data_IF_825994583616
#
_entry.id   IF_825994583616
#
_cell.length_a   1.000
_cell.length_b   1.000
_cell.length_c   1.000
_cell.angle_alpha   90.00
_cell.angle_beta   90.00
_cell.angle_gamma   90.00
#
_symmetry.space_group_name_H-M   'P 1'
#
loop_
_entity.id
_entity.type
_entity.pdbx_description
1 polymer ?
#
# COMPACT_ATOMS: atom_id res chain seq x y z
N UNK A 1 19.76 -10.97 -1.42
CA UNK A 1 20.39 -9.87 -0.90
C UNK A 1 20.23 -9.62 0.57
N UNK A 2 21.07 -9.67 0.83
CA UNK A 2 21.10 -9.48 2.27
C UNK A 2 20.95 -7.29 2.70
N UNK A 3 20.20 -7.90 4.19
CA UNK A 3 20.15 -6.37 4.43
C UNK A 3 21.07 -5.88 5.25
N UNK A 4 21.84 -4.55 5.32
CA UNK A 4 22.71 -3.97 5.62
C UNK A 4 22.44 -2.66 6.67
N UNK A 5 23.41 -2.65 7.28
CA UNK A 5 23.68 -1.14 8.23
C UNK A 5 23.21 0.14 7.71
N UNK A 6 22.56 0.83 7.56
CA UNK A 6 22.36 2.24 6.93
C UNK A 6 20.98 1.94 5.84
N UNK A 7 20.64 0.82 5.94
CA UNK A 7 19.51 0.51 4.68
C UNK A 7 17.97 1.15 5.17
N UNK A 8 17.28 0.94 3.62
CA UNK A 8 16.02 1.63 4.84
C UNK A 8 14.97 -0.19 4.16
N UNK A 9 14.16 -0.41 5.20
CA UNK A 9 13.65 -1.44 4.56
C UNK A 9 11.69 -1.06 4.42
N UNK A 10 11.57 -0.96 3.38
CA UNK A 10 9.48 -0.80 2.96
C UNK A 10 9.28 -1.92 2.83
N UNK A 11 8.44 -1.44 3.89
CA UNK A 11 7.58 -3.32 4.64
C UNK A 11 5.98 -3.16 3.90
N UNK A 12 5.13 -3.14 3.53
CA UNK A 12 4.09 -3.28 2.90
C UNK A 12 3.09 -4.85 2.48
N UNK A 13 2.02 -4.65 3.52
CA UNK A 13 1.37 -5.73 3.44
C UNK A 13 -0.11 -5.47 3.72
N UNK A 14 -1.26 -6.23 3.87
CA UNK A 14 -2.66 -6.62 4.24
C UNK A 14 -3.38 -6.93 3.29
N UNK A 15 -3.27 -6.54 1.99
CA UNK A 15 -4.24 -6.89 1.16
C UNK A 15 -4.69 -8.71 0.76
N UNK A 16 -4.03 -9.88 1.09
CA UNK A 16 -4.50 -11.30 1.20
C UNK A 16 -4.66 -11.20 2.55
N UNK A 17 -4.15 -10.65 3.41
CA UNK A 17 -4.12 -10.68 5.25
C UNK A 17 -5.84 -10.77 5.53
N UNK A 18 -6.81 -9.79 4.87
CA UNK A 18 -8.29 -9.93 5.15
C UNK A 18 -8.80 -11.04 4.04
N UNK A 19 -8.01 -11.95 3.50
CA UNK A 19 -9.12 -13.25 2.97
C UNK A 19 -9.21 -14.34 3.92
N UNK A 20 -10.45 -14.74 3.26
CA UNK A 20 -10.74 -16.15 4.41
C UNK A 20 -10.20 -17.70 4.34
N UNK A 21 -9.35 -17.74 3.18
CA UNK A 21 -8.63 -18.82 2.91
C UNK A 21 -7.02 -18.92 3.94
N UNK A 22 -6.32 -19.96 3.29
CA UNK A 22 -5.02 -20.05 4.18
C UNK A 22 -4.29 -18.63 4.02
N UNK A 23 -4.46 -17.89 3.11
CA UNK A 23 -3.65 -16.90 3.49
C UNK A 23 -4.08 -15.55 3.89
N UNK A 24 -5.02 -15.26 4.62
CA UNK A 24 -6.14 -14.43 5.53
C UNK A 24 -4.91 -14.70 7.39
N UNK A 25 -4.87 -13.51 7.34
CA UNK A 25 -4.56 -13.54 9.02
C UNK A 25 -5.26 -12.74 10.06
N UNK A 26 -5.61 -12.82 11.24
CA UNK A 26 -6.21 -12.23 12.07
C UNK A 26 -5.21 -10.40 12.09
N UNK A 27 -5.92 -9.50 12.61
CA UNK A 27 -5.06 -8.40 12.86
C UNK A 27 -4.12 -8.66 14.20
N UNK A 28 -4.09 -9.25 14.62
CA UNK A 28 -3.26 -10.16 15.55
C UNK A 28 -2.19 -10.28 15.50
N UNK A 29 -2.10 -11.34 14.41
CA UNK A 29 -1.55 -12.33 13.72
C UNK A 29 -0.90 -11.56 12.75
N UNK A 30 -1.40 -10.21 12.28
CA UNK A 30 -0.87 -9.49 10.99
C UNK A 30 0.41 -8.81 11.79
N UNK A 31 -0.14 -8.10 13.08
CA UNK A 31 0.81 -7.22 13.59
C UNK A 31 1.96 -8.04 14.32
N UNK A 32 1.74 -8.67 15.04
CA UNK A 32 2.73 -9.97 15.29
C UNK A 32 3.75 -10.43 14.17
N UNK A 33 3.26 -10.85 13.08
CA UNK A 33 4.28 -10.82 11.47
C UNK A 33 4.96 -9.47 11.37
N UNK A 34 4.35 -8.54 11.43
CA UNK A 34 5.27 -7.20 10.70
C UNK A 34 5.76 -6.79 11.68
N UNK A 35 6.10 -6.90 13.34
CA UNK A 35 6.42 -6.57 14.61
C UNK A 35 7.75 -7.15 14.04
N UNK A 36 8.09 -8.48 14.02
CA UNK A 36 8.90 -9.83 13.31
C UNK A 36 9.73 -9.09 12.20
N UNK A 37 9.46 -8.40 11.12
CA UNK A 37 10.16 -7.90 9.79
C UNK A 37 10.89 -6.68 10.65
N UNK A 38 10.38 -5.88 11.63
CA UNK A 38 10.95 -4.20 11.84
C UNK A 38 11.85 -4.70 13.06
N UNK A 39 11.98 -5.75 13.89
CA UNK A 39 13.07 -6.02 14.82
C UNK A 39 14.06 -6.96 13.87
N UNK A 40 13.55 -7.41 12.97
CA UNK A 40 14.72 -7.91 11.92
C UNK A 40 15.67 -7.09 11.43
N UNK A 41 14.66 -5.39 10.95
CA UNK A 41 15.28 -4.78 10.21
C UNK A 41 16.30 -4.27 11.33
N UNK A 42 16.06 -3.93 12.11
CA UNK A 42 17.09 -2.83 13.16
C UNK A 42 17.58 -3.85 13.79
N UNK A 43 18.07 -5.47 14.26
CA UNK A 43 18.93 -6.22 14.37
C UNK A 43 20.13 -6.32 13.01
N UNK A 44 19.73 -6.01 12.53
CA UNK A 44 20.42 -5.52 10.74
C UNK A 44 20.68 -3.92 10.83
N UNK A 45 20.87 -2.92 12.07
CA UNK A 45 21.02 -1.93 11.57
C UNK A 45 20.39 -1.09 10.84
N UNK A 46 19.17 -1.32 10.37
CA UNK A 46 18.47 -1.07 9.09
C UNK A 46 17.34 -0.21 10.13
N UNK A 47 16.71 0.68 9.15
CA UNK A 47 15.38 1.49 9.27
C UNK A 47 14.27 0.93 8.94
N UNK A 48 13.51 0.14 9.75
CA UNK A 48 12.02 -0.17 8.83
C UNK A 48 11.12 0.85 8.66
N UNK A 49 10.37 0.57 7.87
CA UNK A 49 9.45 2.10 7.01
C UNK A 49 8.25 0.99 7.11
N UNK A 50 7.13 1.24 7.27
CA UNK A 50 5.42 0.94 7.73
C UNK A 50 4.77 1.38 6.26
N UNK A 51 4.07 0.99 5.15
CA UNK A 51 3.51 1.85 4.53
C UNK A 51 2.26 0.48 4.57
N UNK A 52 1.08 1.04 4.97
CA UNK A 52 -0.46 0.78 4.66
C UNK A 52 -0.51 0.24 3.12
N UNK A 53 -1.66 -0.72 3.26
CA UNK A 53 -1.71 -1.10 1.98
C UNK A 53 -2.28 0.22 1.02
N UNK A 54 -2.57 -0.08 0.23
CA UNK A 54 -3.70 1.09 -0.99
C UNK A 54 -4.44 0.66 -1.00
N UNK A 55 -5.66 1.66 -1.35
CA UNK A 55 -7.39 1.19 -1.46
C UNK A 55 -7.45 0.37 -2.67
N UNK A 56 -8.60 -0.52 -2.50
CA UNK A 56 -9.29 -0.62 -3.75
C UNK A 56 -10.34 -0.06 -4.15
N UNK A 57 -10.39 0.34 -5.29
CA UNK A 57 -11.45 0.51 -5.89
C UNK A 57 -12.49 -0.03 -5.76
N UNK A 58 -12.98 -0.17 -4.87
CA UNK A 58 -14.72 0.13 -4.09
C UNK A 58 -15.54 0.88 -3.56
N UNK A 59 -16.67 0.78 -4.21
CA UNK A 59 -17.56 1.82 -3.42
C UNK A 59 -18.32 1.51 -2.82
N UNK A 60 -18.80 2.37 -1.99
CA UNK A 60 -20.07 1.98 -0.49
C UNK A 60 -21.38 2.34 -1.69
N UNK A 61 -21.22 3.41 -2.52
CA UNK A 61 -22.08 4.02 -3.39
C UNK A 61 -21.61 4.58 -4.59
N UNK A 62 -22.28 5.33 -5.27
CA UNK A 62 -22.00 5.22 -6.53
C UNK A 62 -20.44 6.44 -7.02
N UNK A 63 -20.19 7.01 -5.72
CA UNK A 63 -19.01 8.32 -5.52
C UNK A 63 -17.88 7.65 -4.34
N UNK A 64 -18.40 7.26 -3.36
CA UNK A 64 -17.55 7.33 -2.52
C UNK A 64 -16.65 5.99 -1.91
N UNK A 65 -15.86 5.75 -2.07
CA UNK A 65 -15.00 4.93 -1.63
C UNK A 65 -14.95 4.00 -0.54
N UNK A 66 -14.75 2.88 -0.09
CA UNK A 66 -15.30 2.54 0.92
C UNK A 66 -14.19 2.69 1.80
N UNK A 67 -14.33 2.82 2.60
CA UNK A 67 -13.14 3.15 3.90
C UNK A 67 -12.31 1.86 4.52
N UNK A 68 -13.29 0.95 4.71
CA UNK A 68 -12.95 -0.48 4.87
C UNK A 68 -12.51 -1.11 3.13
N UNK A 69 -11.99 -0.31 2.83
CA UNK A 69 -11.65 -1.61 1.13
C UNK A 69 -10.93 -2.72 1.43
N UNK A 70 -9.83 -2.32 2.39
CA UNK A 70 -8.70 -2.96 3.03
C UNK A 70 -8.89 -3.80 4.57
N UNK A 71 -10.16 -3.75 5.54
CA UNK A 71 -11.01 -4.34 6.06
C UNK A 71 -10.04 -3.53 7.23
N UNK A 72 -9.47 -4.38 8.31
CA UNK A 72 -9.19 -3.25 9.65
C UNK A 72 -7.58 -2.77 9.69
N UNK A 73 -6.75 -3.55 8.44
CA UNK A 73 -5.24 -3.94 8.55
C UNK A 73 -4.71 -2.72 8.21
N UNK A 74 -4.75 -1.55 7.54
CA UNK A 74 -4.32 -0.32 7.87
C UNK A 74 -4.35 0.72 9.10
N UNK A 75 -5.49 0.25 9.78
CA UNK A 75 -5.55 0.95 11.13
C UNK A 75 -5.16 -0.21 12.54
N UNK A 76 -4.43 -1.62 11.82
CA UNK A 76 -3.99 -2.17 12.89
C UNK A 76 -2.35 -1.82 12.58
N UNK A 77 -1.83 -1.41 11.19
CA UNK A 77 -0.93 -1.27 10.66
C UNK A 77 -0.31 -0.02 11.65
N UNK A 78 -0.84 1.41 11.39
CA UNK A 78 -1.34 2.25 12.01
C UNK A 78 -0.70 2.31 13.73
N UNK A 79 -1.26 1.34 14.64
CA UNK A 79 -1.59 0.80 16.09
C UNK A 79 0.36 0.44 16.12
N UNK A 80 0.25 -0.28 15.44
CA UNK A 80 1.93 -1.35 15.45
C UNK A 80 2.62 -0.02 15.10
N UNK A 81 2.55 0.11 14.25
CA UNK A 81 3.96 1.37 13.91
C UNK A 81 3.86 2.40 15.19
N UNK A 82 2.58 3.23 15.94
CA UNK A 82 2.47 4.08 16.86
C UNK A 82 3.38 3.26 18.08
N UNK A 83 3.10 1.76 18.47
CA UNK A 83 3.65 0.99 19.63
C UNK A 83 5.13 0.69 19.66
N UNK A 84 5.76 0.63 18.26
CA UNK A 84 7.12 0.03 18.10
C UNK A 84 8.20 1.27 17.71
N UNK A 85 7.44 2.87 18.24
CA UNK A 85 8.17 3.90 17.42
C UNK A 85 8.81 3.92 16.03
N UNK A 86 7.86 3.46 14.80
CA UNK A 86 8.70 3.52 13.52
C UNK A 86 7.29 4.29 12.80
N UNK A 87 8.02 4.85 11.57
CA UNK A 87 7.77 5.24 10.88
C UNK A 87 6.73 5.01 10.10
N UNK A 88 5.39 5.34 9.74
CA UNK A 88 4.55 5.12 8.83
C UNK A 88 3.74 5.77 7.77
N UNK A 89 4.09 5.08 6.63
CA UNK A 89 3.61 6.15 5.58
C UNK A 89 2.36 5.52 5.11
N UNK A 90 0.90 6.33 5.03
CA UNK A 90 -0.21 6.34 5.44
C UNK A 90 -1.08 6.28 3.77
N UNK A 91 -0.28 5.38 3.10
CA UNK A 91 -0.93 5.09 1.95
C UNK A 91 -2.20 4.70 2.01
N UNK A 92 -3.13 4.10 2.52
CA UNK A 92 -4.36 3.95 2.88
C UNK A 92 -4.93 4.99 2.67
N UNK A 93 -4.44 6.25 3.65
CA UNK A 93 -5.78 7.52 3.21
C UNK A 93 -4.62 8.56 2.12
N UNK A 94 -3.75 8.00 1.54
CA UNK A 94 -3.08 8.87 0.48
C UNK A 94 -4.08 8.32 -0.73
N UNK A 95 -4.13 7.05 -1.24
CA UNK A 95 -4.51 6.50 -2.11
C UNK A 95 -5.98 7.16 -2.18
N UNK A 96 -6.93 6.66 -0.88
CA UNK A 96 -8.68 7.40 -0.68
C UNK A 96 -8.43 8.09 -0.99
N UNK A 97 -7.72 9.20 -0.76
CA UNK A 97 -8.06 10.88 -1.44
C UNK A 97 -7.44 10.97 -2.67
N UNK A 98 -6.54 10.55 -3.40
CA UNK A 98 -6.49 10.88 -4.81
C UNK A 98 -7.30 10.21 -5.59
N UNK A 99 -7.91 9.06 -5.65
CA UNK A 99 -8.85 8.48 -5.80
C UNK A 99 -10.41 9.11 -5.95
N UNK A 100 -10.89 9.74 -4.86
CA UNK A 100 -11.68 9.78 -4.39
C UNK A 100 -11.96 11.35 -5.29
N UNK A 101 -10.99 12.02 -5.55
CA UNK A 101 -10.91 13.27 -6.25
C UNK A 101 -11.18 13.06 -7.95
N UNK A 102 -11.28 12.00 -8.24
CA UNK A 102 -11.59 11.44 -9.36
C UNK A 102 -13.02 11.26 -9.70
N UNK A 103 -13.30 11.39 -10.70
CA UNK A 103 -14.97 10.69 -11.17
C UNK A 103 -14.52 9.02 -11.37
N UNK A 104 -15.30 7.97 -10.80
CA UNK A 104 -15.51 6.65 -10.82
C UNK A 104 -14.61 6.23 -12.08
N UNK A 105 -15.20 7.02 -13.12
CA UNK A 105 -14.65 6.16 -14.76
C UNK A 105 -13.28 6.34 -15.15
N UNK A 106 -12.57 7.64 -14.74
CA UNK A 106 -11.58 8.03 -14.67
C UNK A 106 -10.35 7.26 -13.31
N UNK A 107 -11.38 7.08 -12.11
CA UNK A 107 -10.51 6.33 -11.45
C UNK A 107 -10.05 4.62 -11.61
N UNK A 108 -11.04 3.94 -12.52
CA UNK A 108 -10.54 2.70 -13.05
C UNK A 108 -9.54 2.40 -14.33
N UNK A 109 -9.51 4.10 -15.25
CA UNK A 109 -8.02 3.71 -15.95
C UNK A 109 -5.99 3.75 -15.11
N UNK A 110 -6.75 3.60 -13.45
CA UNK A 110 -5.45 3.83 -12.98
C UNK A 110 -5.59 1.89 -12.61
N UNK A 111 -6.51 1.43 -12.81
CA UNK A 111 -6.55 -0.53 -12.58
C UNK A 111 -6.31 -1.21 -13.76
N UNK A 112 -6.27 -2.41 -13.49
CA UNK A 112 -5.72 -3.21 -14.33
C UNK A 112 -6.95 -3.90 -15.18
N UNK A 113 -8.06 -2.75 -16.07
CA UNK A 113 -8.95 -3.32 -16.62
C UNK A 113 -8.31 -3.23 -18.20
N UNK A 114 -8.84 -4.53 -19.01
CA UNK A 114 -8.39 -4.72 -19.68
C UNK A 114 -9.58 -5.27 -20.78
N UNK A 115 -10.12 -5.06 -21.83
CA UNK A 115 -10.84 -5.55 -22.98
C UNK A 115 -10.21 -6.36 -23.63
N UNK A 116 -10.86 -8.00 -24.35
CA UNK A 116 -11.01 -9.16 -24.55
C UNK A 116 -9.93 -8.62 -25.63
N UNK A 117 -8.55 -9.93 -26.18
CA UNK A 117 -7.57 -9.37 -26.76
C UNK A 117 -6.75 -8.20 -26.60
N UNK A 118 -6.96 -7.30 -25.70
CA UNK A 118 -5.98 -6.27 -25.37
C UNK A 118 -4.42 -6.21 -25.14
N UNK A 119 -4.50 -7.34 -24.16
CA UNK A 119 -2.93 -7.72 -23.63
C UNK A 119 -3.01 -9.38 -23.84
N UNK A 120 -1.65 -9.84 -24.57
CA UNK A 120 -1.66 -11.55 -24.43
C UNK A 120 -1.35 -12.46 -23.21
N UNK A 121 -1.06 -11.59 -22.32
CA UNK A 121 -1.20 -12.48 -20.99
C UNK A 121 -3.19 -11.98 -20.43
N UNK A 122 -3.86 -11.42 -21.16
CA UNK A 122 -5.17 -11.55 -20.70
C UNK A 122 -6.21 -11.35 -21.43
N UNK A 123 -6.43 -12.69 -22.55
CA UNK A 123 -6.73 -12.66 -23.93
C UNK A 123 -8.46 -12.68 -23.83
N UNK A 124 -8.95 -13.18 -22.53
CA UNK A 124 -10.02 -12.53 -22.06
C UNK A 124 -10.30 -11.22 -21.63
N UNK A 125 -9.80 -10.74 -21.76
CA UNK A 125 -9.68 -9.17 -21.02
C UNK A 125 -9.74 -9.56 -19.57
N UNK A 126 -10.04 -8.67 -18.83
CA UNK A 126 -9.30 -8.26 -17.05
C UNK A 126 -10.75 -7.31 -16.77
N UNK A 127 -11.43 -7.39 -15.91
CA UNK A 127 -11.20 -6.77 -14.65
C UNK A 127 -11.40 -6.81 -12.97
N UNK A 128 -9.98 -5.90 -12.68
CA UNK A 128 -9.22 -6.13 -11.48
C UNK A 128 -9.41 -4.39 -10.74
N UNK A 129 -9.77 -4.29 -9.63
CA UNK A 129 -10.39 -3.21 -8.47
C UNK A 129 -8.94 -2.96 -7.72
N UNK A 130 -7.93 -3.80 -7.75
CA UNK A 130 -6.98 -4.13 -6.89
C UNK A 130 -5.67 -4.05 -7.35
N UNK A 131 -5.52 -4.50 -8.44
CA UNK A 131 -4.57 -4.44 -9.03
C UNK A 131 -3.46 -2.99 -9.98
N UNK A 132 -3.06 -2.17 -9.71
CA UNK A 132 -2.70 -1.35 -11.01
C UNK A 132 -1.84 -1.34 -12.29
N UNK A 133 -2.52 -1.10 -13.03
CA UNK A 133 -1.70 -0.53 -14.40
C UNK A 133 -0.39 0.24 -14.16
N UNK A 134 0.27 0.21 -15.49
CA UNK A 134 1.69 1.09 -15.05
C UNK A 134 0.90 2.88 -14.83
N UNK A 135 -0.16 3.41 -15.55
CA UNK A 135 -0.25 4.20 -15.53
C UNK A 135 -0.83 4.54 -13.70
N UNK A 136 -1.54 3.68 -12.97
CA UNK A 136 -1.46 3.74 -11.74
C UNK A 136 -0.26 3.59 -10.07
N UNK A 137 0.32 2.37 -11.32
CA UNK A 137 1.57 2.15 -10.12
C UNK A 137 2.18 3.53 -10.22
N UNK A 138 2.28 4.57 -11.57
CA UNK A 138 3.47 5.63 -11.58
C UNK A 138 2.84 6.52 -10.50
N UNK A 139 1.13 6.80 -10.41
CA UNK A 139 1.06 7.47 -9.89
C UNK A 139 0.77 7.16 -8.34
N UNK A 140 0.75 5.81 -8.10
CA UNK A 140 1.01 5.79 -6.66
C UNK A 140 2.34 6.04 -6.22
N UNK A 141 3.51 5.48 -7.34
CA UNK A 141 4.64 5.66 -6.55
C UNK A 141 5.31 6.99 -6.14
N UNK A 142 4.20 8.54 -7.49
CA UNK A 142 4.27 9.55 -6.42
C UNK A 142 3.81 10.17 -5.35
N UNK A 143 2.52 9.21 -4.76
CA UNK A 143 2.63 8.99 -3.60
C UNK A 143 2.84 8.95 -2.57
N UNK A 144 3.80 7.49 -2.40
CA UNK A 144 4.48 7.32 -1.97
C UNK A 144 6.21 7.98 -1.79
N UNK A 145 6.44 8.33 -3.04
CA UNK A 145 7.57 9.73 -2.47
C UNK A 145 7.06 11.03 -2.06
N UNK A 146 5.73 11.47 -2.54
CA UNK A 146 5.70 12.50 -1.39
C UNK A 146 5.30 12.14 0.38
N UNK A 147 5.06 10.87 0.47
CA UNK A 147 4.99 10.45 1.36
C UNK A 147 6.02 10.37 2.25
N UNK A 148 6.91 9.84 2.00
CA UNK A 148 8.32 9.81 2.02
C UNK A 148 8.98 10.83 2.51
N UNK A 149 8.68 12.13 1.49
CA UNK A 149 9.50 13.65 1.41
C UNK A 149 9.24 14.34 2.42
N UNK A 150 7.83 14.18 3.16
CA UNK A 150 7.05 14.91 4.29
C UNK A 150 7.39 13.56 5.79
N UNK A 151 7.88 13.03 5.66
CA UNK A 151 8.62 11.80 6.32
C UNK A 151 9.30 12.76 7.93
N UNK A 152 10.02 12.14 9.01
CA UNK A 152 10.77 12.83 9.58
C UNK A 152 12.01 11.95 9.33
N UNK A 153 12.28 10.94 8.29
CA UNK A 153 13.32 10.40 8.31
C UNK A 153 14.28 11.44 7.63
N UNK A 154 16.11 11.02 7.52
CA UNK A 154 16.46 11.55 6.74
C UNK A 154 16.66 11.42 5.13
N UNK A 155 16.03 10.16 4.63
CA UNK A 155 15.88 9.70 3.24
C UNK A 155 15.22 10.49 3.00
N UNK A 156 14.26 11.80 3.51
CA UNK A 156 13.19 12.68 3.01
C UNK A 156 14.12 13.62 1.79
N UNK A 157 15.28 13.81 2.58
CA UNK A 157 16.11 14.74 1.87
C UNK A 157 16.59 14.33 0.76
N UNK A 158 16.43 13.22 0.53
CA UNK A 158 17.32 12.29 -0.77
C UNK A 158 15.86 12.59 -2.04
N UNK A 159 14.41 12.50 -1.69
CA UNK A 159 13.76 12.18 -2.18
C UNK A 159 13.43 13.20 -3.70
N UNK A 160 13.67 13.84 -4.49
CA UNK A 160 13.15 14.70 -6.04
C UNK A 160 11.83 14.15 -6.41
N UNK A 161 11.03 15.35 -6.03
CA UNK A 161 9.60 15.32 -6.59
C UNK A 161 9.52 15.98 -7.93
N UNK A 162 9.24 15.45 -9.01
CA UNK A 162 9.18 16.39 -10.55
C UNK A 162 8.41 17.05 -10.26
#
# INVERSE_FOLDING_TARGET
KELHAGDYLLIQFGHNDQKTDSRGTTPVEYQHNLATYVQTARQQQATPILLTSITRLHYVDQQQLDPLAVGPYPEAMRALATSLDVVCLDLFAATQRFFSALEPQQAKTYFLHLEKNQHPNYPAGITDNTHLNDQGATAVAKLVAECLKNSPLPLAQQVLLD
#
